data_IF_927380851450
#
_entry.id   IF_927380851450
#
_cell.length_a   1.000
_cell.length_b   1.000
_cell.length_c   1.000
_cell.angle_alpha   90.00
_cell.angle_beta   90.00
_cell.angle_gamma   90.00
#
_symmetry.space_group_name_H-M   'P 1'
#
loop_
_entity.id
_entity.type
_entity.pdbx_description
1 polymer ?
#
# COMPACT_ATOMS: atom_id res chain seq x y z
N UNK A 1 -24.45 5.97 -17.71
CA UNK A 1 -23.37 4.54 -18.39
C UNK A 1 -22.14 4.13 -17.43
N UNK A 2 -21.74 3.73 -16.67
CA UNK A 2 -20.59 3.88 -15.71
C UNK A 2 -19.93 3.08 -16.93
N UNK A 3 -19.30 3.32 -17.46
CA UNK A 3 -18.19 3.26 -18.57
C UNK A 3 -16.40 3.45 -17.30
N UNK A 4 -15.55 2.50 -18.05
CA UNK A 4 -14.30 2.73 -17.40
C UNK A 4 -13.33 3.45 -18.17
N UNK A 5 -12.77 4.63 -17.49
CA UNK A 5 -11.78 5.33 -18.41
C UNK A 5 -10.13 4.88 -18.49
N UNK A 6 -9.78 4.87 -19.40
CA UNK A 6 -8.52 4.54 -18.97
C UNK A 6 -7.48 5.70 -18.46
N UNK A 7 -6.92 6.25 -17.45
CA UNK A 7 -6.40 7.28 -17.15
C UNK A 7 -4.94 7.26 -17.14
N UNK A 8 -4.31 6.06 -17.43
CA UNK A 8 -2.57 6.08 -17.68
C UNK A 8 -2.30 4.52 -17.67
N UNK A 9 -1.17 4.61 -18.54
CA UNK A 9 -0.29 3.19 -18.48
C UNK A 9 0.65 3.11 -18.44
N UNK A 10 1.50 1.98 -17.53
CA UNK A 10 2.84 2.42 -17.32
C UNK A 10 3.52 0.99 -17.61
N UNK A 11 4.62 0.85 -17.94
CA UNK A 11 5.26 -0.47 -17.80
C UNK A 11 6.25 -0.71 -17.24
N UNK A 12 6.33 -1.43 -16.34
CA UNK A 12 7.43 -1.72 -15.45
C UNK A 12 8.35 -2.96 -15.98
N UNK A 13 9.85 -2.41 -15.51
CA UNK A 13 10.91 -3.63 -15.95
C UNK A 13 10.71 -4.70 -15.59
N UNK A 14 10.09 -5.00 -14.05
CA UNK A 14 9.54 -6.91 -14.03
C UNK A 14 8.40 -7.31 -14.25
N UNK A 15 8.18 -8.60 -14.45
CA UNK A 15 6.66 -8.68 -13.70
C UNK A 15 5.80 -8.37 -12.15
N UNK A 16 4.93 -7.58 -12.24
CA UNK A 16 4.16 -7.66 -10.58
C UNK A 16 3.73 -8.87 -10.13
N UNK A 17 4.30 -8.98 -8.45
CA UNK A 17 3.91 -10.02 -7.67
C UNK A 17 2.98 -9.52 -7.35
N UNK A 18 2.53 -8.37 -6.50
CA UNK A 18 1.41 -7.76 -5.83
C UNK A 18 1.53 -6.38 -6.14
N UNK A 19 0.20 -5.66 -6.22
CA UNK A 19 -0.14 -4.69 -5.61
C UNK A 19 -0.82 -3.87 -5.03
N UNK A 20 -1.02 -2.62 -4.49
CA UNK A 20 -2.33 -1.92 -3.32
C UNK A 20 -2.05 -0.44 -3.76
N UNK A 21 -3.06 0.41 -3.64
CA UNK A 21 -3.39 1.41 -3.66
C UNK A 21 -3.68 2.08 -2.41
N UNK A 22 -3.91 3.64 -2.33
CA UNK A 22 -4.60 4.22 -1.11
C UNK A 22 -3.96 5.62 -1.54
N UNK A 23 -5.06 6.58 -0.75
CA UNK A 23 -5.09 7.49 -0.20
C UNK A 23 -4.18 8.34 0.68
N UNK A 24 -3.22 9.22 0.68
CA UNK A 24 -2.27 9.29 1.61
C UNK A 24 -2.16 11.01 1.48
N UNK A 25 -2.66 11.34 3.13
CA UNK A 25 -3.15 12.17 3.10
C UNK A 25 -1.83 13.43 2.52
N UNK A 26 -0.48 13.03 3.89
CA UNK A 26 0.34 14.04 3.83
C UNK A 26 1.16 13.94 2.23
N UNK A 27 0.70 13.57 1.40
CA UNK A 27 1.20 13.37 -0.53
C UNK A 27 0.44 14.08 -0.72
N UNK A 28 -0.97 14.60 -0.74
CA UNK A 28 -2.03 15.68 -1.27
C UNK A 28 -2.77 15.94 -0.17
N UNK A 29 -2.11 17.36 0.93
CA UNK A 29 -3.14 17.50 1.98
C UNK A 29 -4.40 18.23 1.27
N UNK A 30 -4.19 18.97 0.31
CA UNK A 30 -4.88 19.78 -0.48
C UNK A 30 -6.47 19.46 -1.08
N UNK A 31 -6.15 17.81 -1.19
CA UNK A 31 -7.86 17.24 -1.79
C UNK A 31 -8.63 16.70 -0.30
N UNK A 32 -8.60 17.27 0.48
CA UNK A 32 -9.71 16.79 1.57
C UNK A 32 -10.89 17.89 1.53
N UNK A 33 -10.73 18.57 -0.08
CA UNK A 33 -12.19 19.48 -0.11
C UNK A 33 -13.25 18.76 -0.70
N UNK A 34 -12.97 17.04 -1.10
CA UNK A 34 -14.17 16.50 -2.27
C UNK A 34 -15.19 16.16 -0.69
N UNK A 35 -16.72 16.90 -1.21
CA UNK A 35 -17.79 17.24 -0.11
C UNK A 35 -18.14 15.60 0.27
N UNK A 36 -17.39 14.79 -0.08
CA UNK A 36 -17.79 13.24 0.57
C UNK A 36 -16.41 12.45 1.53
N UNK A 37 -15.52 13.21 1.60
CA UNK A 37 -14.65 12.46 2.57
C UNK A 37 -14.22 11.46 1.94
N UNK A 38 -14.11 10.97 0.74
CA UNK A 38 -13.66 9.86 0.03
C UNK A 38 -12.19 10.30 -0.55
N UNK A 39 -10.87 10.24 -0.40
CA UNK A 39 -9.93 10.85 -1.00
C UNK A 39 -9.59 9.69 -2.25
N UNK A 40 -8.96 10.42 -3.82
CA UNK A 40 -9.06 9.54 -4.62
C UNK A 40 -7.47 9.24 -4.45
N UNK A 41 -7.30 7.59 -4.28
CA UNK A 41 -5.61 6.94 -3.99
C UNK A 41 -4.84 7.69 -4.87
N UNK A 42 -3.82 8.18 -4.29
CA UNK A 42 -2.67 9.17 -4.87
C UNK A 42 -1.19 8.42 -4.78
N UNK A 43 -1.63 7.31 -3.43
CA UNK A 43 -0.18 6.63 -4.10
C UNK A 43 -0.35 4.86 -4.59
N UNK A 44 0.68 4.00 -5.31
CA UNK A 44 0.45 2.86 -5.37
C UNK A 44 1.70 2.34 -4.15
N UNK A 45 1.85 0.98 -3.95
CA UNK A 45 2.86 0.12 -3.71
C UNK A 45 2.61 -0.88 -4.41
N UNK A 46 3.95 -1.36 -5.14
CA UNK A 46 4.01 -2.66 -6.10
C UNK A 46 5.04 -3.17 -5.65
N UNK A 47 5.31 -4.65 -5.81
CA UNK A 47 6.43 -5.10 -5.55
C UNK A 47 6.66 -6.25 -7.21
N UNK A 48 7.53 -6.89 -7.16
CA UNK A 48 8.48 -7.49 -8.30
C UNK A 48 8.67 -8.82 -8.19
N UNK A 49 8.61 -9.77 -9.32
CA UNK A 49 9.08 -11.28 -9.29
C UNK A 49 10.39 -11.09 -9.14
N UNK A 50 11.42 -10.57 -9.89
CA UNK A 50 12.46 -10.91 -9.86
C UNK A 50 13.55 -9.82 -8.89
N UNK A 51 13.28 -8.98 -8.26
CA UNK A 51 13.49 -8.23 -7.35
C UNK A 51 12.59 -7.80 -5.93
N UNK A 52 12.98 -8.82 -5.27
CA UNK A 52 12.36 -8.27 -3.50
C UNK A 52 12.26 -7.53 -3.06
N UNK A 53 11.08 -5.95 -3.80
CA UNK A 53 11.45 -4.74 -3.63
C UNK A 53 10.05 -4.76 -3.41
N UNK A 54 9.93 -3.34 -2.48
CA UNK A 54 8.44 -2.63 -2.41
C UNK A 54 9.15 -1.42 -3.11
N UNK A 55 8.40 -1.00 -3.68
CA UNK A 55 8.18 0.02 -4.83
C UNK A 55 7.27 1.25 -4.16
N UNK A 56 7.08 2.45 -4.16
CA UNK A 56 6.09 3.46 -4.12
C UNK A 56 6.08 4.57 -5.60
N UNK A 57 4.98 4.75 -5.85
CA UNK A 57 4.50 5.49 -6.96
C UNK A 57 3.41 6.23 -6.55
N UNK A 58 3.31 8.20 -7.02
CA UNK A 58 2.42 8.62 -7.01
C UNK A 58 1.26 8.24 -8.49
N UNK A 59 0.35 8.29 -7.70
CA UNK A 59 -1.01 8.43 -8.90
C UNK A 59 -0.88 9.61 -9.31
N UNK A 60 -1.90 9.92 -10.80
CA UNK A 60 -2.08 9.19 -11.19
C UNK A 60 -0.85 9.02 -12.22
N UNK A 61 0.15 9.84 -11.62
CA UNK A 61 1.91 10.01 -12.82
C UNK A 61 2.51 8.79 -12.68
N UNK A 62 2.39 7.83 -12.01
CA UNK A 62 3.75 6.62 -11.58
C UNK A 62 5.24 7.72 -11.41
N UNK A 63 5.12 8.51 -10.45
CA UNK A 63 6.23 9.28 -10.27
C UNK A 63 7.11 8.15 -8.68
N UNK A 64 7.97 7.61 -8.86
CA UNK A 64 8.82 6.96 -8.14
C UNK A 64 9.12 8.00 -6.57
N UNK A 65 9.14 7.34 -5.85
CA UNK A 65 8.55 8.01 -4.37
C UNK A 65 9.69 7.33 -3.89
N UNK A 66 9.33 5.65 -3.42
CA UNK A 66 10.32 5.21 -2.36
C UNK A 66 10.83 3.74 -2.58
N UNK A 67 11.68 3.53 -2.39
CA UNK A 67 12.05 1.89 -2.42
C UNK A 67 12.42 1.41 -1.28
N UNK A 68 11.96 -0.17 -0.91
CA UNK A 68 13.00 -0.99 -0.01
C UNK A 68 13.42 -2.24 -0.27
N UNK A 69 14.35 -2.75 -0.07
CA UNK A 69 14.77 -4.05 -0.78
C UNK A 69 15.00 -5.45 0.50
N UNK A 70 14.63 -5.93 0.18
CA UNK A 70 14.37 -7.26 0.84
C UNK A 70 15.65 -7.95 0.33
N UNK A 71 16.24 -9.35 1.28
CA UNK A 71 17.14 -10.29 0.45
C UNK A 71 16.42 -11.55 -0.20
N UNK A 72 16.48 -11.32 -1.57
CA UNK A 72 16.01 -12.57 -2.59
C UNK A 72 15.58 -13.38 -2.46
N UNK A 73 15.15 -14.38 -1.19
CA UNK A 73 15.31 -15.65 -0.99
C UNK A 73 13.50 -15.80 -0.92
N UNK A 74 12.76 -15.11 -0.85
CA UNK A 74 11.41 -14.88 -0.83
C UNK A 74 10.57 -13.93 -2.04
N UNK A 75 9.78 -14.20 -2.43
CA UNK A 75 8.18 -13.54 -2.83
C UNK A 75 7.60 -12.48 -2.14
N UNK A 76 7.20 -11.36 -2.30
CA UNK A 76 6.14 -10.75 -1.74
C UNK A 76 4.88 -11.25 -2.52
N UNK A 77 3.85 -11.44 -1.47
CA UNK A 77 2.80 -12.06 -2.30
C UNK A 77 1.44 -11.09 -1.50
N UNK A 78 1.56 -10.28 -0.98
CA UNK A 78 0.67 -9.33 -1.22
C UNK A 78 1.05 -8.53 0.27
N UNK A 79 0.05 -7.25 -0.49
CA UNK A 79 0.49 -5.63 0.66
C UNK A 79 -0.84 -4.95 0.31
N UNK A 80 -0.57 -4.04 1.64
CA UNK A 80 -2.26 -4.04 2.22
C UNK A 80 -1.63 -2.65 2.74
N UNK A 81 -2.47 -1.43 2.59
CA UNK A 81 -2.38 -0.36 2.84
C UNK A 81 -3.83 -0.24 4.19
N UNK A 82 -2.92 -0.12 5.66
CA UNK A 82 -3.89 0.01 6.68
C UNK A 82 -3.96 1.43 7.62
N UNK A 83 -5.22 1.76 7.51
CA UNK A 83 -5.47 3.20 8.97
C UNK A 83 -5.44 2.25 10.62
N UNK A 84 -4.54 1.78 11.23
CA UNK A 84 -5.70 1.58 12.05
C UNK A 84 -5.71 2.49 13.95
N UNK A 85 -5.47 3.62 13.26
CA UNK A 85 -5.72 5.23 14.17
C UNK A 85 -5.57 5.92 13.24
N UNK A 86 -6.33 7.19 13.29
CA UNK A 86 -6.74 8.43 12.49
C UNK A 86 -5.03 9.03 12.24
N UNK A 87 -4.87 9.11 11.01
CA UNK A 87 -3.42 9.75 10.27
C UNK A 87 -1.96 8.68 10.40
N UNK A 88 -2.36 7.55 11.12
CA UNK A 88 -1.09 6.77 11.21
C UNK A 88 -1.74 5.48 10.30
N UNK A 89 -0.91 5.59 8.87
CA UNK A 89 -0.93 4.79 7.97
C UNK A 89 0.22 3.99 8.08
N UNK A 90 -0.11 2.12 7.90
CA UNK A 90 0.93 1.51 7.82
C UNK A 90 0.91 0.41 6.49
N UNK A 91 2.15 0.18 5.94
CA UNK A 91 1.93 -0.77 4.80
C UNK A 91 2.61 -2.18 5.15
N UNK A 92 1.78 -2.81 5.66
CA UNK A 92 1.38 -4.27 6.15
C UNK A 92 1.92 -5.42 4.27
N UNK A 93 3.31 -5.80 4.47
CA UNK A 93 4.04 -6.87 3.45
C UNK A 93 4.39 -7.88 3.85
N UNK A 94 3.34 -8.90 3.31
CA UNK A 94 3.58 -10.67 3.44
C UNK A 94 3.94 -11.21 2.34
N UNK A 95 5.04 -12.03 2.58
CA UNK A 95 5.99 -12.87 2.16
C UNK A 95 5.68 -14.16 1.55
N UNK A 96 6.25 -14.83 1.04
CA UNK A 96 6.10 -16.06 0.55
C UNK A 96 6.08 -17.47 1.83
N UNK A 97 7.04 -16.99 2.52
CA UNK A 97 7.60 -18.21 3.45
C UNK A 97 7.12 -17.83 4.94
N UNK A 98 5.38 -17.15 4.88
CA UNK A 98 4.84 -16.60 6.00
C UNK A 98 5.50 -15.27 6.94
N UNK A 99 6.65 -14.81 6.42
CA UNK A 99 7.21 -13.54 7.18
C UNK A 99 6.57 -12.48 6.67
N UNK A 100 6.30 -12.05 7.35
CA UNK A 100 5.20 -10.04 7.18
C UNK A 100 6.43 -9.56 7.87
N UNK A 101 6.40 -8.27 7.25
CA UNK A 101 7.09 -6.78 7.61
C UNK A 101 5.80 -5.98 7.51
N UNK A 102 5.70 -5.02 8.31
CA UNK A 102 4.86 -3.49 8.95
C UNK A 102 5.50 -2.65 8.88
N UNK A 103 5.49 -1.91 7.96
CA UNK A 103 6.22 -0.26 7.64
C UNK A 103 5.30 1.05 8.68
N UNK A 104 5.65 1.68 9.00
CA UNK A 104 4.95 3.11 9.72
C UNK A 104 5.31 4.34 8.54
N UNK A 105 4.21 4.55 8.10
CA UNK A 105 4.07 5.67 6.85
C UNK A 105 4.38 7.28 7.42
N UNK A 106 5.52 7.76 7.71
CA UNK A 106 5.72 9.35 7.77
C UNK A 106 6.18 9.69 7.03
N UNK A 107 5.67 11.08 7.74
CA UNK A 107 5.75 12.60 6.32
C UNK A 107 7.20 12.81 6.13
N UNK A 108 8.28 11.93 6.27
CA UNK A 108 9.63 12.28 6.10
C UNK A 108 9.76 11.76 5.00
N UNK A 109 11.78 12.38 4.28
CA UNK A 109 12.56 11.75 3.31
C UNK A 109 12.88 10.18 3.47
N UNK A 110 12.05 9.27 4.26
CA UNK A 110 12.20 8.22 4.45
C UNK A 110 11.21 7.21 4.98
N UNK A 111 10.14 7.62 3.91
CA UNK A 111 8.58 6.51 4.21
C UNK A 111 9.38 4.87 4.15
N UNK A 112 9.91 4.38 3.55
CA UNK A 112 9.96 2.60 3.76
C UNK A 112 11.33 2.67 4.68
N UNK A 113 11.72 3.22 5.91
CA UNK A 113 12.88 3.26 6.33
C UNK A 113 12.32 2.36 7.46
N UNK A 114 11.42 2.84 8.34
CA UNK A 114 11.26 2.19 9.72
C UNK A 114 10.40 0.55 9.38
N UNK A 115 10.97 -0.10 9.79
CA UNK A 115 10.06 -1.57 9.44
C UNK A 115 9.94 -3.02 10.74
N UNK A 116 9.24 -3.51 10.57
CA UNK A 116 9.49 -4.53 11.69
C UNK A 116 9.28 -5.76 11.01
N UNK A 117 9.61 -7.25 11.20
CA UNK A 117 9.46 -8.21 10.39
C UNK A 117 9.03 -8.81 11.87
N UNK A 118 8.01 -9.67 11.55
CA UNK A 118 7.31 -10.82 12.46
C UNK A 118 7.14 -12.00 11.65
N UNK A 119 6.89 -13.32 12.07
CA UNK A 119 6.85 -14.40 11.07
C UNK A 119 5.16 -15.12 11.78
N UNK A 120 4.32 -15.59 11.04
CA UNK A 120 3.13 -15.83 11.24
C UNK A 120 2.73 -17.05 10.66
N UNK A 121 3.41 -17.98 10.14
CA UNK A 121 3.76 -19.28 10.06
C UNK A 121 4.62 -19.57 8.58
N UNK A 122 4.54 -20.48 7.97
CA UNK A 122 5.41 -21.15 6.94
C UNK A 122 5.20 -21.22 5.95
N UNK A 123 3.63 -20.79 5.25
CA UNK A 123 2.90 -20.56 4.33
C UNK A 123 2.80 -18.83 3.60
N UNK A 124 2.78 -18.88 1.88
CA UNK A 124 2.33 -17.68 1.92
C UNK A 124 0.54 -17.22 2.52
N UNK A 125 1.09 -15.44 2.78
CA UNK A 125 0.12 -14.66 3.71
C UNK A 125 -0.88 -14.02 2.96
N UNK A 126 -1.99 -14.24 2.77
CA UNK A 126 -2.93 -13.20 2.31
C UNK A 126 -3.95 -12.33 3.00
N UNK A 127 -3.11 -10.91 3.04
CA UNK A 127 -4.14 -9.53 3.67
C UNK A 127 -5.15 -9.23 3.08
N UNK A 128 -6.10 -9.65 3.96
CA UNK A 128 -7.52 -8.85 3.31
C UNK A 128 -8.01 -7.87 4.50
N UNK A 129 -8.17 -6.78 4.64
CA UNK A 129 -8.80 -5.92 5.36
C UNK A 129 -10.36 -6.22 5.65
N UNK A 130 -10.79 -5.93 6.51
CA UNK A 130 -12.15 -6.51 7.83
C UNK A 130 -12.26 -5.03 8.08
N UNK A 131 -13.44 -5.16 8.32
CA UNK A 131 -14.24 -4.12 9.09
C UNK A 131 -14.93 -5.29 10.37
N UNK A 132 -14.98 -4.87 11.59
CA UNK A 132 -16.41 -5.50 12.88
C UNK A 132 -17.51 -4.60 12.60
N UNK A 133 -18.18 -5.67 12.63
CA UNK A 133 -19.58 -5.66 12.69
C UNK A 133 -19.71 -4.42 13.74
N UNK A 134 -20.29 -3.26 13.70
CA UNK A 134 -20.13 -1.91 14.96
C UNK A 134 -19.37 -1.34 15.25
N UNK A 135 -18.30 -1.27 14.37
CA UNK A 135 -17.55 -0.82 14.53
C UNK A 135 -17.81 1.04 13.97
N UNK A 136 -17.68 2.18 15.25
CA UNK A 136 -18.09 3.28 15.09
C UNK A 136 -17.36 4.03 13.93
N UNK A 137 -16.26 3.25 13.08
CA UNK A 137 -15.48 3.93 12.25
C UNK A 137 -16.20 3.76 10.83
N UNK A 138 -17.87 3.50 10.87
CA UNK A 138 -18.74 3.91 9.94
C UNK A 138 -19.36 4.97 8.95
N UNK A 139 -19.18 5.60 9.64
CA UNK A 139 -19.94 7.34 9.66
C UNK A 139 -19.34 8.03 8.19
N UNK A 140 -18.00 7.51 8.13
CA UNK A 140 -17.95 8.83 6.81
C UNK A 140 -16.91 8.40 5.83
N UNK A 141 -17.54 6.79 5.38
CA UNK A 141 -16.84 6.59 3.64
C UNK A 141 -18.15 5.72 3.40
N UNK A 142 -19.41 6.54 3.32
CA UNK A 142 -20.24 5.93 2.15
C UNK A 142 -20.94 7.10 1.72
#
# INVERSE_FOLDING_TARGET
DGGFEKIKSHEFKFEVSCLTIYFLNFLSPLRLTEENGIGTANVMAVSFWNETTIELYSLPDFKFIAKDSFDFKTLIRSIVFMEFKPNFVYLLVAMGAGGMYLYHLFKSDSILSVRTKNFLGTSPINLVPFWMKGSSIHQDLV
#
